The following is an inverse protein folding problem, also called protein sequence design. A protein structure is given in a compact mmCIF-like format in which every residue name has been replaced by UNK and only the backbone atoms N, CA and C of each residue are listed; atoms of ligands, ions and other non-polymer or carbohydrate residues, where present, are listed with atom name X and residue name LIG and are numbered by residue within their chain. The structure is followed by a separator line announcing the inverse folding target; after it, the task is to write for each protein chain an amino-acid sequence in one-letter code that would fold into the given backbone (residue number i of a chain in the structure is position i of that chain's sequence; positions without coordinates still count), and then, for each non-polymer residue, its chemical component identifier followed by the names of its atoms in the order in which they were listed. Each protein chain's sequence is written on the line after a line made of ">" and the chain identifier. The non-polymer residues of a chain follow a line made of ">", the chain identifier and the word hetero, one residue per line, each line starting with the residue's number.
data_IF_010238175540
#
_entry.id   IF_010238175540
#
_cell.length_a   1.000
_cell.length_b   1.000
_cell.length_c   1.000
_cell.angle_alpha   90.00
_cell.angle_beta   90.00
_cell.angle_gamma   90.00
#
_symmetry.space_group_name_H-M   'P 1'
#
loop_
_entity.id
_entity.type
_entity.pdbx_description
1 polymer ?
#
# COMPACT_ATOMS: atom_id res chain seq x y z
N UNK A 1 -21.11 -39.88 15.27
CA UNK A 1 -22.63 -39.20 15.95
C UNK A 1 -21.69 -37.81 16.15
N UNK A 2 -20.39 -37.69 16.75
CA UNK A 2 -19.65 -36.23 17.18
C UNK A 2 -19.06 -35.59 15.43
N UNK A 3 -18.88 -36.64 14.33
CA UNK A 3 -18.90 -36.08 13.22
C UNK A 3 -20.00 -34.90 12.72
N UNK A 4 -21.33 -35.77 13.09
CA UNK A 4 -22.46 -35.26 12.32
C UNK A 4 -22.79 -34.04 13.35
N UNK A 5 -22.25 -34.16 14.92
CA UNK A 5 -22.66 -32.96 15.58
C UNK A 5 -21.60 -32.08 15.15
N UNK A 6 -20.16 -32.06 14.79
CA UNK A 6 -19.33 -30.80 14.72
C UNK A 6 -20.46 -30.11 13.47
N UNK A 7 -20.53 -31.13 12.31
CA UNK A 7 -21.13 -30.52 11.02
C UNK A 7 -22.47 -29.31 11.22
N UNK A 8 -23.44 -30.32 11.99
CA UNK A 8 -24.62 -29.56 12.65
C UNK A 8 -24.15 -27.77 13.67
N UNK A 9 -23.29 -28.18 14.71
CA UNK A 9 -22.73 -27.21 15.25
C UNK A 9 -22.05 -26.08 14.44
N UNK A 10 -21.18 -26.08 13.38
CA UNK A 10 -21.01 -25.19 12.40
C UNK A 10 -21.67 -24.66 11.27
N UNK A 11 -22.78 -25.64 11.13
CA UNK A 11 -23.91 -25.76 9.94
C UNK A 11 -25.05 -24.08 10.76
N UNK A 12 -25.07 -24.95 11.43
CA UNK A 12 -25.73 -23.27 12.80
C UNK A 12 -25.43 -22.64 13.13
N UNK A 13 -23.89 -22.79 13.36
CA UNK A 13 -23.09 -21.25 13.79
C UNK A 13 -23.13 -20.29 11.99
N UNK A 14 -23.33 -20.59 11.33
CA UNK A 14 -22.98 -20.11 9.57
C UNK A 14 -24.28 -19.75 9.50
N UNK A 15 -25.40 -20.06 9.43
CA UNK A 15 -26.61 -20.01 9.66
C UNK A 15 -27.02 -18.80 9.87
N UNK A 16 -26.91 -18.91 11.82
CA UNK A 16 -26.89 -17.74 12.21
C UNK A 16 -26.30 -16.58 11.94
N UNK A 17 -25.65 -16.58 10.97
CA UNK A 17 -25.15 -15.14 10.71
C UNK A 17 -25.03 -14.86 8.99
N UNK A 18 -25.87 -15.84 8.80
CA UNK A 18 -25.93 -15.96 7.30
C UNK A 18 -27.28 -14.34 6.74
N UNK A 19 -27.09 -13.72 5.99
CA UNK A 19 -27.89 -12.40 5.71
C UNK A 19 -28.98 -12.34 4.45
N UNK A 20 -30.26 -11.62 5.14
CA UNK A 20 -31.16 -12.20 3.84
C UNK A 20 -30.56 -11.86 2.24
N UNK A 21 -30.75 -13.31 1.78
CA UNK A 21 -30.53 -12.89 0.42
C UNK A 21 -29.47 -14.36 -0.20
N UNK A 22 -28.88 -14.40 1.31
CA UNK A 22 -27.70 -15.50 0.96
C UNK A 22 -28.00 -16.83 0.05
N UNK A 23 -27.00 -17.38 -0.73
CA UNK A 23 -27.18 -18.84 -1.28
C UNK A 23 -26.52 -19.78 -0.67
N UNK A 24 -27.07 -21.24 -0.70
CA UNK A 24 -26.25 -21.95 0.13
C UNK A 24 -25.01 -22.88 -0.59
N UNK A 25 -24.12 -22.62 -0.44
CA UNK A 25 -22.84 -23.22 -1.88
C UNK A 25 -22.37 -24.33 -0.21
N UNK A 26 -22.55 -25.55 -1.56
CA UNK A 26 -21.45 -26.60 -0.82
C UNK A 26 -20.04 -26.46 -0.73
N UNK A 27 -19.49 -25.77 -1.36
CA UNK A 27 -17.70 -25.70 -1.39
C UNK A 27 -17.60 -25.15 -0.02
N UNK A 28 -18.36 -24.82 1.03
CA UNK A 28 -17.82 -24.39 2.05
C UNK A 28 -17.40 -26.09 2.87
N UNK A 29 -18.48 -26.81 2.75
CA UNK A 29 -18.37 -28.34 2.90
C UNK A 29 -17.01 -28.82 3.03
N UNK A 30 -16.79 -28.45 1.25
CA UNK A 30 -15.18 -29.08 1.13
C UNK A 30 -13.67 -28.28 1.99
N UNK A 31 -14.15 -27.32 2.52
CA UNK A 31 -12.91 -26.33 3.05
C UNK A 31 -13.14 -26.77 4.33
N UNK A 32 -14.07 -27.18 4.97
CA UNK A 32 -14.52 -27.65 6.44
C UNK A 32 -14.27 -28.78 6.71
N UNK A 33 -14.83 -29.79 6.06
CA UNK A 33 -14.14 -31.11 5.93
C UNK A 33 -12.73 -31.14 5.99
N UNK A 34 -11.81 -30.39 4.85
CA UNK A 34 -10.78 -30.65 4.41
C UNK A 34 -9.77 -30.29 5.98
N UNK A 35 -10.19 -28.96 6.18
CA UNK A 35 -10.08 -28.70 7.42
C UNK A 35 -9.77 -29.73 9.01
N UNK A 36 -10.94 -29.94 8.92
CA UNK A 36 -10.85 -31.00 10.04
C UNK A 36 -10.10 -32.22 9.91
N UNK A 37 -9.80 -32.70 8.90
CA UNK A 37 -9.22 -33.74 8.39
C UNK A 37 -7.80 -33.40 8.46
N UNK A 38 -7.45 -32.38 8.20
CA UNK A 38 -5.55 -31.89 8.40
C UNK A 38 -5.89 -31.79 9.77
N UNK A 39 -6.28 -30.67 10.36
CA UNK A 39 -6.39 -30.66 12.27
C UNK A 39 -6.02 -32.09 12.74
N UNK A 40 -6.95 -33.22 12.15
CA UNK A 40 -6.90 -34.65 12.90
C UNK A 40 -5.67 -34.83 12.31
N UNK A 41 -4.98 -35.06 11.46
CA UNK A 41 -3.98 -35.93 10.68
C UNK A 41 -2.99 -35.08 11.33
N UNK A 42 -2.52 -33.76 11.48
CA UNK A 42 -1.58 -32.81 12.06
C UNK A 42 -1.06 -33.09 13.84
N UNK A 43 -2.63 -33.53 14.50
CA UNK A 43 -3.08 -34.04 15.67
C UNK A 43 -1.97 -34.92 16.09
N UNK A 44 -2.70 -36.18 15.31
CA UNK A 44 -2.37 -37.48 14.90
C UNK A 44 -0.47 -37.77 15.00
N UNK A 45 0.00 -37.12 13.77
CA UNK A 45 1.15 -36.69 13.74
C UNK A 45 2.15 -36.34 15.09
N UNK A 46 1.77 -34.94 15.65
CA UNK A 46 2.38 -34.29 16.46
C UNK A 46 2.26 -35.51 17.89
N UNK A 47 1.33 -35.59 18.12
CA UNK A 47 0.92 -36.45 19.40
C UNK A 47 1.70 -38.27 18.99
N UNK A 48 2.14 -38.53 17.90
CA UNK A 48 2.73 -40.02 17.51
C UNK A 48 4.47 -39.45 17.79
N UNK A 49 4.81 -38.48 17.67
CA UNK A 49 6.08 -38.22 17.86
C UNK A 49 6.52 -37.55 19.01
N UNK A 50 5.71 -37.41 20.04
CA UNK A 50 5.89 -37.01 21.03
C UNK A 50 5.53 -37.80 22.33
N UNK A 51 4.56 -38.62 21.71
CA UNK A 51 4.10 -39.78 23.28
C UNK A 51 4.12 -41.17 22.46
N UNK A 52 5.45 -41.63 22.44
CA UNK A 52 5.48 -42.63 21.82
C UNK A 52 4.76 -44.10 21.70
N UNK A 53 3.35 -43.67 22.49
CA UNK A 53 2.18 -44.87 22.74
C UNK A 53 1.03 -44.57 22.32
N UNK A 54 1.00 -43.64 21.51
CA UNK A 54 -0.64 -43.23 21.06
C UNK A 54 -1.30 -43.87 19.87
N UNK A 55 -1.95 -44.61 20.64
CA UNK A 55 -3.46 -45.25 19.40
C UNK A 55 -4.07 -43.70 18.77
N UNK A 56 -4.13 -43.82 17.35
CA UNK A 56 -5.00 -42.63 17.46
C UNK A 56 -6.54 -42.89 17.44
N UNK A 57 -6.93 -43.82 17.60
CA UNK A 57 -8.23 -43.49 18.10
C UNK A 57 -8.91 -42.73 19.89
N UNK A 58 -7.58 -42.77 20.33
CA UNK A 58 -7.77 -42.10 21.87
C UNK A 58 -7.78 -40.51 21.34
N UNK A 59 -7.18 -40.07 20.15
CA UNK A 59 -7.29 -38.84 19.93
C UNK A 59 -8.58 -37.79 19.30
N UNK A 60 -8.76 -38.83 18.26
CA UNK A 60 -10.17 -38.32 17.59
C UNK A 60 -11.39 -38.24 18.47
N UNK A 61 -11.46 -39.02 19.35
CA UNK A 61 -13.10 -39.18 20.18
C UNK A 61 -13.00 -37.49 21.25
N UNK A 62 -11.93 -37.53 21.93
CA UNK A 62 -11.63 -35.62 22.04
C UNK A 62 -11.61 -35.03 21.52
N UNK A 63 -11.45 -34.95 20.39
CA UNK A 63 -11.27 -33.59 19.44
C UNK A 63 -12.34 -33.56 19.27
N UNK A 64 -13.03 -34.45 18.25
CA UNK A 64 -14.54 -34.28 18.13
C UNK A 64 -15.54 -33.73 18.76
N UNK A 65 -14.98 -34.33 20.28
CA UNK A 65 -15.56 -33.60 20.85
C UNK A 65 -15.68 -32.36 21.83
N UNK A 66 -14.42 -31.85 21.26
CA UNK A 66 -14.05 -30.32 21.97
C UNK A 66 -14.40 -29.59 20.43
N UNK A 67 -14.05 -29.60 19.76
CA UNK A 67 -14.36 -28.66 18.50
C UNK A 67 -15.72 -28.49 18.00
N UNK A 68 -16.86 -28.29 18.15
CA UNK A 68 -17.61 -27.51 18.67
C UNK A 68 -17.64 -26.08 19.62
N UNK A 69 -16.71 -26.71 20.44
CA UNK A 69 -16.73 -25.39 22.23
C UNK A 69 -15.71 -24.32 21.02
N UNK A 70 -14.53 -25.13 20.65
CA UNK A 70 -13.90 -24.12 19.90
C UNK A 70 -13.98 -23.34 18.86
N UNK A 71 -15.31 -23.47 17.98
CA UNK A 71 -15.88 -22.72 17.27
C UNK A 71 -16.83 -21.84 17.24
N UNK A 72 -17.52 -22.31 18.38
CA UNK A 72 -18.31 -21.39 18.94
C UNK A 72 -18.07 -20.20 19.63
N UNK A 73 -16.89 -20.58 20.54
CA UNK A 73 -15.81 -19.69 21.21
C UNK A 73 -15.51 -18.83 20.10
N UNK A 74 -15.05 -18.76 19.16
CA UNK A 74 -14.12 -18.51 18.15
C UNK A 74 -15.14 -17.32 17.61
N UNK A 75 -16.64 -18.00 17.02
CA UNK A 75 -17.63 -17.20 16.69
C UNK A 75 -17.65 -16.25 17.74
N UNK A 76 -18.02 -16.15 18.62
CA UNK A 76 -18.38 -15.65 19.95
C UNK A 76 -17.62 -14.47 20.22
N UNK A 77 -16.23 -14.31 20.26
CA UNK A 77 -15.35 -13.18 20.56
C UNK A 77 -15.46 -12.67 19.08
N UNK A 78 -15.46 -12.83 18.04
CA UNK A 78 -15.31 -12.10 16.94
C UNK A 78 -17.12 -11.42 16.84
N UNK A 79 -18.17 -11.26 17.42
CA UNK A 79 -18.86 -10.39 17.89
C UNK A 79 -19.32 -9.43 18.61
N UNK A 80 -18.29 -9.65 19.78
CA UNK A 80 -18.37 -8.75 21.01
C UNK A 80 -18.10 -7.80 20.86
N UNK A 81 -18.83 -6.72 20.74
CA UNK A 81 -18.51 -5.11 20.74
C UNK A 81 -17.07 -4.55 21.27
N UNK A 82 -17.09 -5.54 22.77
CA UNK A 82 -15.73 -5.59 23.51
C UNK A 82 -13.86 -5.96 22.68
N UNK A 83 -14.75 -6.89 21.78
CA UNK A 83 -13.81 -7.70 21.15
C UNK A 83 -13.49 -6.33 19.82
N UNK A 84 -14.34 -6.08 19.34
CA UNK A 84 -13.90 -5.12 18.21
C UNK A 84 -13.00 -3.37 18.91
N UNK A 85 -13.61 -3.30 19.74
CA UNK A 85 -13.10 -2.36 20.50
C UNK A 85 -11.57 -2.39 21.52
N UNK A 86 -11.52 -3.74 21.76
CA UNK A 86 -9.98 -4.00 21.80
C UNK A 86 -9.19 -5.30 21.55
N UNK A 87 -9.12 -5.68 20.07
CA UNK A 87 -8.55 -6.88 18.80
C UNK A 87 -7.99 -7.64 20.02
N UNK A 88 -6.39 -6.76 20.16
CA UNK A 88 -5.58 -7.49 20.86
C UNK A 88 -5.95 -8.44 22.20
N UNK A 89 -6.99 -7.91 23.06
CA UNK A 89 -7.18 -8.63 24.30
C UNK A 89 -7.99 -9.54 23.87
N UNK A 90 -9.01 -9.32 22.64
CA UNK A 90 -9.70 -10.59 22.53
C UNK A 90 -9.01 -12.03 21.64
N UNK A 91 -8.44 -11.71 20.89
CA UNK A 91 -7.14 -12.40 20.83
C UNK A 91 -6.02 -12.80 21.71
N UNK A 92 -5.81 -12.58 22.48
CA UNK A 92 -5.00 -13.31 23.25
C UNK A 92 -5.70 -14.02 24.30
N UNK A 93 -6.78 -13.56 24.75
CA UNK A 93 -8.13 -14.11 25.53
C UNK A 93 -8.39 -15.69 24.82
N UNK A 94 -8.82 -15.68 23.64
CA UNK A 94 -9.15 -16.81 22.28
C UNK A 94 -8.12 -17.74 22.35
N UNK A 95 -6.57 -17.29 22.06
CA UNK A 95 -5.44 -18.03 21.85
C UNK A 95 -5.09 -18.79 23.87
N UNK A 96 -5.32 -18.37 24.63
CA UNK A 96 -5.17 -19.21 25.86
C UNK A 96 -5.96 -20.13 26.09
N UNK A 97 -7.33 -19.60 25.97
CA UNK A 97 -8.66 -20.75 25.73
C UNK A 97 -8.19 -21.65 25.48
N UNK A 98 -7.80 -21.73 23.38
CA UNK A 98 -7.38 -22.91 23.48
C UNK A 98 -6.53 -23.55 23.47
N UNK A 99 -5.86 -22.85 24.21
CA UNK A 99 -4.20 -23.47 24.55
C UNK A 99 -4.76 -24.70 26.03
N UNK A 100 -5.59 -24.08 26.55
CA UNK A 100 -6.04 -24.43 27.31
C UNK A 100 -6.67 -25.86 27.22
N UNK A 101 -7.74 -25.71 26.42
CA UNK A 101 -8.15 -26.36 25.84
C UNK A 101 -7.87 -27.94 25.07
N UNK A 102 -6.73 -27.29 24.60
CA UNK A 102 -6.16 -28.33 23.83
C UNK A 102 -5.25 -29.16 24.83
N UNK A 103 -4.52 -28.47 25.86
CA UNK A 103 -3.69 -29.13 26.81
C UNK A 103 -4.61 -30.12 27.68
N UNK A 104 -6.33 -29.88 27.88
CA UNK A 104 -7.07 -30.96 28.89
C UNK A 104 -7.36 -32.10 27.27
N UNK A 105 -7.57 -31.83 26.14
CA UNK A 105 -7.82 -32.63 25.38
C UNK A 105 -6.56 -33.70 25.30
N UNK A 106 -5.10 -32.90 25.20
CA UNK A 106 -4.23 -33.77 25.04
C UNK A 106 -3.75 -34.58 26.35
N UNK A 107 -4.18 -34.24 27.72
CA UNK A 107 -3.76 -34.83 28.59
C UNK A 107 -4.85 -35.98 28.82
N UNK A 108 -6.19 -35.91 28.44
CA UNK A 108 -7.54 -36.41 28.03
C UNK A 108 -6.94 -38.12 27.51
N UNK A 109 -6.39 -37.57 26.12
CA UNK A 109 -6.31 -38.50 25.39
C UNK A 109 -5.16 -39.48 25.49
N UNK A 110 -3.97 -38.97 26.47
CA UNK A 110 -2.84 -39.38 26.42
C UNK A 110 -2.04 -39.20 28.16
N UNK A 111 -1.97 -40.09 28.29
CA UNK A 111 -1.31 -39.88 29.94
C UNK A 111 0.17 -39.69 29.86
N UNK A 112 0.11 -37.51 29.38
CA UNK A 112 1.38 -37.30 29.22
C UNK A 112 2.03 -35.70 30.56
N UNK A 113 3.34 -35.67 29.96
CA UNK A 113 3.32 -34.75 30.97
C UNK A 113 2.92 -33.37 30.79
N UNK A 114 2.13 -32.22 31.45
CA UNK A 114 2.02 -31.35 31.13
C UNK A 114 2.66 -30.17 29.88
N UNK A 115 3.92 -29.96 30.39
CA UNK A 115 4.95 -29.25 29.15
C UNK A 115 4.70 -30.12 27.96
N UNK A 116 4.58 -31.46 27.68
CA UNK A 116 4.61 -32.32 26.22
C UNK A 116 3.05 -31.36 25.47
N UNK A 117 2.22 -31.58 26.18
CA UNK A 117 0.32 -31.27 25.64
C UNK A 117 0.45 -29.49 25.45
N UNK A 118 1.28 -29.09 26.69
CA UNK A 118 1.06 -27.22 25.72
C UNK A 118 2.11 -27.23 24.73
N UNK A 119 2.98 -27.90 24.80
CA UNK A 119 3.88 -27.70 23.15
C UNK A 119 2.83 -28.11 21.57
N UNK A 120 2.47 -29.37 21.75
CA UNK A 120 1.70 -30.24 20.53
C UNK A 120 0.15 -29.31 20.56
N UNK A 121 -0.73 -28.60 21.52
CA UNK A 121 -1.64 -27.58 21.26
C UNK A 121 -1.34 -26.51 20.58
N UNK A 122 0.27 -25.60 21.24
CA UNK A 122 0.72 -24.48 20.22
C UNK A 122 1.56 -24.94 18.82
N UNK A 123 1.63 -25.59 18.88
CA UNK A 123 2.10 -25.93 17.68
C UNK A 123 0.64 -26.15 16.41
N UNK A 124 -0.07 -26.64 16.84
CA UNK A 124 -1.61 -26.84 16.24
C UNK A 124 -2.38 -26.10 16.46
N UNK A 125 -2.19 -24.82 17.17
CA UNK A 125 -3.21 -23.42 17.05
C UNK A 125 -2.79 -22.58 15.99
N UNK A 126 -1.35 -22.89 16.02
CA UNK A 126 -0.60 -22.07 14.90
C UNK A 126 -0.63 -22.81 13.61
N UNK A 127 -0.11 -23.79 13.07
CA UNK A 127 -0.40 -24.77 12.01
C UNK A 127 -1.75 -24.63 11.31
N UNK A 128 -3.00 -24.73 12.21
CA UNK A 128 -4.13 -24.55 11.18
C UNK A 128 -4.52 -23.83 10.40
N UNK A 129 -4.76 -22.22 11.34
CA UNK A 129 -5.17 -20.69 10.54
C UNK A 129 -3.64 -21.01 9.68
N UNK A 130 -2.69 -21.46 9.73
CA UNK A 130 -1.59 -20.65 8.15
C UNK A 130 -2.34 -21.51 7.15
N UNK A 131 -2.39 -22.99 6.94
CA UNK A 131 -2.69 -24.12 6.38
C UNK A 131 -4.11 -23.62 5.66
N UNK A 132 -4.92 -22.90 6.63
CA UNK A 132 -6.07 -22.60 5.46
C UNK A 132 -5.94 -21.24 4.76
N UNK A 133 -5.44 -20.47 5.72
CA UNK A 133 -4.58 -19.06 4.51
C UNK A 133 -3.97 -19.34 3.29
N UNK A 134 -3.31 -20.41 3.42
CA UNK A 134 -2.01 -20.59 2.18
C UNK A 134 -2.84 -21.69 0.98
N UNK A 135 -4.04 -22.24 1.57
CA UNK A 135 -4.67 -22.78 0.57
C UNK A 135 -6.17 -22.55 0.07
N UNK A 136 -6.55 -20.97 0.41
CA UNK A 136 -7.51 -20.39 0.40
C UNK A 136 -8.47 -21.23 0.23
N UNK A 137 -8.77 -21.88 1.10
CA UNK A 137 -10.04 -22.54 1.58
C UNK A 137 -10.97 -21.82 2.52
N UNK A 138 -12.82 -21.52 1.39
CA UNK A 138 -13.38 -21.25 2.21
C UNK A 138 -14.37 -22.15 2.82
N UNK A 139 -14.55 -21.54 4.02
CA UNK A 139 -15.45 -22.74 4.93
C UNK A 139 -16.85 -22.02 5.25
N UNK A 140 -17.11 -21.11 4.42
CA UNK A 140 -18.74 -20.18 4.73
C UNK A 140 -19.74 -21.37 3.98
N UNK A 141 -20.75 -21.49 4.59
CA UNK A 141 -21.93 -22.18 3.64
C UNK A 141 -22.75 -21.58 2.92
N UNK A 142 -23.18 -20.41 3.49
CA UNK A 142 -23.90 -18.39 2.86
C UNK A 142 -22.91 -17.95 2.65
N UNK A 143 -23.41 -17.97 1.64
CA UNK A 143 -22.49 -16.38 0.38
C UNK A 143 -24.02 -15.66 0.32
N UNK A 144 -24.01 -14.32 0.16
CA UNK A 144 -24.41 -13.61 -0.45
C UNK A 144 -24.47 -13.05 -2.09
N UNK A 145 -24.93 -13.72 -3.16
CA UNK A 145 -24.40 -13.57 -4.16
C UNK A 145 -24.60 -12.29 -4.57
N UNK A 146 -25.93 -11.35 -4.47
CA UNK A 146 -26.64 -10.14 -4.46
C UNK A 146 -25.82 -8.78 -4.38
N UNK A 147 -25.18 -8.92 -2.61
CA UNK A 147 -24.15 -7.79 -2.52
C UNK A 147 -23.00 -7.39 -2.94
N UNK A 148 -22.18 -8.72 -3.81
CA UNK A 148 -21.12 -9.13 -4.33
C UNK A 148 -20.91 -8.00 -5.67
N UNK A 149 -22.28 -8.88 -6.29
CA UNK A 149 -22.68 -8.40 -7.93
C UNK A 149 -23.49 -7.18 -8.08
N UNK A 150 -23.87 -6.36 -7.05
CA UNK A 150 -24.47 -4.95 -7.14
C UNK A 150 -23.77 -4.05 -7.43
N UNK A 151 -22.64 -4.34 -6.10
CA UNK A 151 -21.66 -3.49 -5.53
C UNK A 151 -20.64 -3.51 -7.11
N UNK A 152 -20.07 -5.18 -7.60
CA UNK A 152 -19.73 -5.06 -8.44
C UNK A 152 -20.03 -4.77 -9.88
N UNK A 153 -21.35 -4.89 -10.09
CA UNK A 153 -21.82 -3.97 -11.04
C UNK A 153 -21.94 -2.96 -11.13
N UNK A 154 -22.28 -2.05 -9.97
CA UNK A 154 -22.06 -0.61 -10.15
C UNK A 154 -21.01 -0.58 -10.26
N UNK A 155 -19.63 -1.15 -9.60
CA UNK A 155 -18.27 -0.77 -9.58
C UNK A 155 -17.60 -1.13 -11.11
N UNK A 156 -18.12 -2.50 -11.71
CA UNK A 156 -17.90 -2.58 -13.23
C UNK A 156 -18.11 -1.29 -14.72
N UNK A 157 -19.39 -0.72 -14.05
CA UNK A 157 -19.91 0.41 -14.67
C UNK A 157 -18.83 1.48 -14.98
N UNK A 158 -18.72 1.87 -13.44
CA UNK A 158 -18.67 3.15 -13.25
C UNK A 158 -16.67 3.13 -13.54
N UNK A 159 -16.20 1.87 -13.43
CA UNK A 159 -14.92 1.56 -13.69
C UNK A 159 -14.45 1.68 -15.06
N UNK A 160 -15.62 1.04 -16.04
CA UNK A 160 -15.78 1.07 -17.68
C UNK A 160 -15.38 2.85 -18.13
N UNK A 161 -16.24 3.32 -17.27
CA UNK A 161 -16.43 4.95 -17.95
C UNK A 161 -15.21 5.81 -17.12
N UNK A 162 -14.96 5.35 -16.17
CA UNK A 162 -13.58 5.92 -15.38
C UNK A 162 -12.53 5.68 -16.30
N UNK A 163 -12.45 4.80 -17.05
CA UNK A 163 -11.45 4.17 -18.07
C UNK A 163 -11.44 4.71 -19.32
N UNK A 164 -12.11 4.53 -19.81
CA UNK A 164 -12.82 5.38 -21.63
C UNK A 164 -12.63 6.56 -21.46
N UNK A 165 -12.78 7.71 -20.25
CA UNK A 165 -12.46 8.89 -19.98
C UNK A 165 -11.25 9.64 -19.47
N UNK A 166 -10.34 8.51 -19.22
CA UNK A 166 -9.29 8.73 -19.09
C UNK A 166 -8.06 9.83 -20.26
N UNK A 167 -8.43 9.69 -21.61
CA UNK A 167 -7.89 9.77 -22.49
C UNK A 167 -8.48 11.48 -22.57
N UNK A 168 -9.56 11.76 -22.48
CA UNK A 168 -9.98 13.11 -22.79
C UNK A 168 -10.15 13.84 -21.84
N UNK A 169 -9.86 13.69 -20.10
CA UNK A 169 -9.19 14.16 -18.92
C UNK A 169 -7.97 14.49 -19.07
N UNK A 170 -6.93 13.51 -19.71
CA UNK A 170 -5.31 13.86 -19.82
C UNK A 170 -5.67 15.33 -20.78
N UNK A 171 -6.00 15.00 -22.19
CA UNK A 171 -6.19 16.37 -23.15
C UNK A 171 -6.55 17.32 -22.41
N UNK A 172 -7.89 17.52 -21.51
CA UNK A 172 -8.49 18.30 -20.73
C UNK A 172 -7.52 19.46 -20.18
N UNK A 173 -6.61 18.26 -18.87
CA UNK A 173 -5.74 19.21 -18.49
C UNK A 173 -4.08 19.65 -19.04
N UNK A 174 -3.90 19.40 -20.51
CA UNK A 174 -2.75 19.74 -21.14
C UNK A 174 -3.68 21.01 -21.89
N UNK A 175 -4.59 21.13 -21.72
CA UNK A 175 -5.76 22.38 -22.66
C UNK A 175 -5.49 23.50 -21.38
N UNK A 176 -5.31 22.84 -20.40
CA UNK A 176 -5.53 24.34 -19.33
C UNK A 176 -4.43 24.81 -19.13
N UNK A 177 -3.30 24.22 -19.54
CA UNK A 177 -1.71 24.68 -18.96
C UNK A 177 -1.36 25.92 -19.50
N UNK A 178 -0.64 27.09 -18.95
CA UNK A 178 -0.18 28.47 -19.58
C UNK A 178 0.67 27.97 -20.37
N UNK A 179 0.42 28.78 -21.56
CA UNK A 179 1.49 28.94 -22.92
C UNK A 179 2.96 29.20 -22.71
N UNK A 180 3.78 28.77 -22.75
CA UNK A 180 5.36 28.79 -22.65
C UNK A 180 5.71 30.05 -22.97
N UNK A 181 6.53 30.57 -22.32
CA UNK A 181 7.20 31.87 -22.14
C UNK A 181 8.60 32.25 -23.40
N UNK A 182 8.59 32.20 -24.47
CA UNK A 182 9.31 32.40 -25.47
C UNK A 182 10.87 33.06 -25.24
N UNK A 183 11.85 32.50 -25.33
CA UNK A 183 13.20 33.10 -25.27
C UNK A 183 13.84 33.00 -23.26
N UNK A 184 12.90 31.93 -22.34
CA UNK A 184 13.43 31.60 -21.50
C UNK A 184 13.11 30.53 -20.99
N UNK A 185 13.66 29.57 -20.49
CA UNK A 185 13.47 27.81 -19.56
C UNK A 185 11.78 28.56 -19.37
N UNK A 186 11.22 27.61 -19.41
CA UNK A 186 9.60 27.35 -18.68
C UNK A 186 9.76 25.75 -17.71
N UNK A 187 9.25 25.84 -16.87
CA UNK A 187 9.11 24.78 -16.18
C UNK A 187 7.96 24.17 -16.22
N UNK A 188 7.76 22.90 -16.50
CA UNK A 188 6.49 22.02 -16.03
C UNK A 188 6.57 21.40 -14.94
N UNK A 189 5.24 20.85 -14.02
CA UNK A 189 4.97 19.96 -13.35
C UNK A 189 4.54 18.75 -13.31
N UNK A 190 4.53 17.60 -13.49
CA UNK A 190 3.89 16.82 -13.32
C UNK A 190 3.94 15.56 -12.04
N UNK A 191 2.62 15.84 -11.05
CA UNK A 191 2.39 15.03 -9.93
C UNK A 191 1.71 13.73 -9.95
N UNK A 192 2.23 12.96 -9.56
CA UNK A 192 1.70 11.47 -9.92
C UNK A 192 1.91 10.87 -7.95
N UNK A 193 0.65 10.78 -7.51
CA UNK A 193 0.08 9.96 -6.62
C UNK A 193 -0.70 8.91 -6.53
N UNK A 194 0.15 8.16 -7.00
CA UNK A 194 -0.01 6.49 -6.85
C UNK A 194 -1.03 5.39 -6.29
N UNK A 195 -1.21 5.84 -5.22
CA UNK A 195 -2.06 4.85 -4.13
C UNK A 195 -3.08 5.96 -3.69
N UNK A 196 -4.37 5.11 -3.41
CA UNK A 196 -5.49 6.22 -3.96
C UNK A 196 -6.30 5.82 -2.08
N UNK A 197 -5.72 4.81 -1.54
CA UNK A 197 -6.18 4.58 -0.13
C UNK A 197 -5.85 4.83 0.96
N UNK A 198 -4.65 6.07 0.76
CA UNK A 198 -4.42 7.23 1.95
C UNK A 198 -4.11 8.54 0.76
N UNK A 199 -4.84 9.19 1.69
CA UNK A 199 -4.75 10.65 1.12
C UNK A 199 -3.73 11.23 1.46
N UNK A 200 -2.75 11.03 2.25
CA UNK A 200 -1.17 11.64 2.66
C UNK A 200 -0.64 12.01 0.88
N UNK A 201 -1.07 10.91 -0.37
CA UNK A 201 0.05 10.88 -1.55
C UNK A 201 -0.56 12.18 -2.12
N UNK A 202 -1.90 12.22 -2.31
CA UNK A 202 -2.46 13.43 -2.87
C UNK A 202 -2.41 14.89 -1.83
N UNK A 203 -2.51 14.84 -0.62
CA UNK A 203 -1.82 15.94 -0.03
C UNK A 203 -0.49 16.23 -0.71
N UNK A 204 0.52 15.39 -0.57
CA UNK A 204 2.12 15.54 -1.15
C UNK A 204 2.10 15.98 -2.50
N UNK A 205 1.87 15.65 -3.47
CA UNK A 205 1.43 15.56 -4.61
C UNK A 205 1.33 17.26 -5.08
N UNK A 206 -0.42 17.41 -4.55
CA UNK A 206 -0.53 19.20 -4.68
C UNK A 206 0.89 20.15 -4.27
N UNK A 207 0.74 19.84 -2.99
CA UNK A 207 1.39 20.36 -2.34
C UNK A 207 2.79 20.67 -2.76
N UNK A 208 3.88 19.92 -3.27
CA UNK A 208 4.59 19.39 -4.15
C UNK A 208 4.36 20.96 -5.48
N UNK A 209 3.20 20.63 -6.02
CA UNK A 209 2.88 21.95 -7.25
C UNK A 209 2.96 22.93 -6.83
N UNK A 210 2.37 23.19 -5.55
CA UNK A 210 2.48 24.57 -5.50
C UNK A 210 3.84 24.91 -4.85
N UNK A 211 4.52 24.33 -4.30
CA UNK A 211 6.27 24.54 -3.51
C UNK A 211 6.81 24.68 -4.99
N UNK A 212 7.02 23.76 -5.95
CA UNK A 212 7.70 23.80 -7.25
C UNK A 212 7.26 25.25 -7.92
N UNK A 213 5.96 25.46 -7.74
CA UNK A 213 5.44 26.25 -8.65
C UNK A 213 6.36 27.63 -8.09
N UNK A 214 6.18 27.96 -7.10
CA UNK A 214 6.89 29.08 -6.04
C UNK A 214 8.49 29.31 -6.19
N UNK A 215 8.78 28.14 -6.05
CA UNK A 215 10.45 27.63 -6.66
C UNK A 215 10.75 28.17 -7.82
N UNK A 216 9.92 28.28 -9.26
CA UNK A 216 10.85 27.83 -10.37
C UNK A 216 9.82 29.18 -11.24
N UNK A 217 8.69 29.93 -10.62
CA UNK A 217 7.90 30.67 -10.80
C UNK A 217 7.64 30.32 -11.59
N UNK A 218 6.72 29.07 -12.29
CA UNK A 218 6.32 28.55 -12.72
C UNK A 218 4.85 27.73 -12.98
N UNK A 219 3.65 29.13 -12.59
CA UNK A 219 2.58 28.69 -12.04
C UNK A 219 0.97 28.48 -13.07
N UNK A 220 0.95 27.48 -13.42
CA UNK A 220 -0.29 27.46 -14.08
C UNK A 220 0.22 26.19 -15.71
N UNK A 221 1.00 25.56 -14.98
CA UNK A 221 1.83 24.46 -15.83
C UNK A 221 1.84 23.05 -14.80
N UNK A 222 1.05 22.90 -14.64
CA UNK A 222 1.12 21.31 -14.19
C UNK A 222 -0.10 20.45 -14.51
N UNK A 223 0.14 19.14 -14.36
CA UNK A 223 -0.84 18.06 -14.33
C UNK A 223 -0.59 17.20 -13.12
N UNK A 224 -1.88 16.97 -13.10
CA UNK A 224 -1.82 16.09 -11.93
C UNK A 224 -2.70 14.66 -11.81
N UNK A 225 -1.60 13.87 -12.04
CA UNK A 225 -2.29 12.24 -12.07
C UNK A 225 -2.16 12.14 -10.58
N UNK A 226 -3.52 11.53 -10.20
CA UNK A 226 -3.74 11.30 -8.51
C UNK A 226 -4.65 10.02 -8.27
N UNK A 227 -4.55 9.69 -7.98
CA UNK A 227 -5.23 8.19 -7.35
C UNK A 227 -6.50 8.51 -5.99
N UNK A 228 -7.13 8.48 -6.07
CA UNK A 228 -8.31 8.74 -4.73
C UNK A 228 -9.37 7.99 -4.76
N UNK A 229 -9.71 7.02 -3.48
CA UNK A 229 -10.88 5.94 -3.57
C UNK A 229 -12.00 6.58 -3.42
N UNK A 230 -12.00 7.84 -2.79
CA UNK A 230 -13.65 8.64 -2.36
C UNK A 230 -13.49 9.55 -3.35
N UNK A 231 -12.51 10.09 -4.34
CA UNK A 231 -13.59 11.08 -5.30
C UNK A 231 -12.19 10.53 -6.88
N UNK A 232 -12.76 9.53 -7.33
CA UNK A 232 -11.89 8.94 -8.66
C UNK A 232 -11.98 9.97 -9.96
N UNK A 233 -12.81 11.08 -9.69
CA UNK A 233 -13.76 11.51 -10.97
C UNK A 233 -12.54 13.41 -11.12
N UNK A 234 -12.21 13.83 -9.83
CA UNK A 234 -11.21 15.02 -9.69
C UNK A 234 -10.02 15.10 -10.90
N UNK A 235 -9.62 14.16 -10.20
CA UNK A 235 -8.09 13.83 -11.62
C UNK A 235 -7.78 12.65 -12.64
N UNK A 236 -7.16 12.88 -13.41
CA UNK A 236 -7.12 11.59 -14.42
C UNK A 236 -5.86 10.30 -13.20
N UNK A 237 -6.28 9.39 -13.45
CA UNK A 237 -6.01 8.49 -12.52
C UNK A 237 -3.90 8.16 -12.89
N UNK A 238 -3.57 8.25 -11.46
CA UNK A 238 -2.03 7.74 -11.41
C UNK A 238 -2.11 6.18 -12.07
N UNK A 239 -1.59 6.28 -13.03
CA UNK A 239 -0.91 4.80 -14.19
C UNK A 239 -0.01 5.10 -14.57
N UNK A 240 0.49 3.54 -14.90
CA UNK A 240 1.89 3.88 -15.91
C UNK A 240 1.99 4.25 -17.32
N UNK A 241 0.23 3.67 -17.98
CA UNK A 241 -0.07 4.35 -18.95
C UNK A 241 -0.54 5.88 -19.08
N UNK A 242 -1.37 6.39 -18.11
CA UNK A 242 -1.50 7.54 -17.87
C UNK A 242 -0.05 8.53 -17.84
N UNK A 243 0.84 8.14 -17.23
CA UNK A 243 1.75 8.67 -17.00
C UNK A 243 2.72 9.24 -18.22
N UNK A 244 2.85 7.48 -18.87
CA UNK A 244 3.44 7.81 -20.68
C UNK A 244 2.69 8.87 -21.37
N UNK A 245 1.34 8.88 -21.18
CA UNK A 245 0.52 9.68 -22.65
C UNK A 245 0.81 11.26 -21.64
N UNK A 246 0.69 11.04 -20.29
CA UNK A 246 0.63 12.63 -19.54
C UNK A 246 2.22 13.14 -20.48
N UNK A 247 3.32 12.65 -20.08
CA UNK A 247 4.99 13.22 -20.22
C UNK A 247 4.89 13.39 -21.73
N UNK A 248 3.86 12.31 -22.73
CA UNK A 248 3.99 12.92 -24.26
C UNK A 248 2.88 14.33 -24.53
N UNK A 249 2.14 14.20 -23.78
CA UNK A 249 1.29 15.49 -23.83
C UNK A 249 1.91 16.68 -23.32
N UNK A 250 2.75 16.65 -22.51
CA UNK A 250 3.20 18.13 -22.19
C UNK A 250 4.69 17.66 -22.81
N UNK A 251 5.51 16.82 -23.45
CA UNK A 251 6.57 17.28 -23.58
C UNK A 251 6.25 18.06 -25.98
N UNK A 252 5.06 17.89 -26.02
CA UNK A 252 4.54 18.54 -27.00
C UNK A 252 4.30 20.03 -27.15
N UNK A 253 4.52 20.75 -25.59
CA UNK A 253 4.06 21.98 -25.06
C UNK A 253 5.33 22.72 -24.97
N UNK A 254 6.31 21.82 -24.77
CA UNK A 254 7.75 22.26 -24.28
C UNK A 254 8.58 22.75 -24.66
N UNK A 255 9.81 23.12 -25.01
CA UNK A 255 10.97 23.12 -25.70
C UNK A 255 12.07 22.24 -25.47
N UNK A 256 12.33 21.21 -26.41
CA UNK A 256 13.05 20.30 -25.78
C UNK A 256 14.67 21.16 -25.36
N UNK A 257 15.26 21.94 -26.12
CA UNK A 257 16.11 22.48 -25.49
C UNK A 257 16.41 23.43 -24.40
N UNK A 258 15.29 24.08 -23.80
CA UNK A 258 15.20 25.19 -22.76
C UNK A 258 14.27 24.59 -22.10
N UNK A 259 13.22 23.96 -21.68
CA UNK A 259 12.24 23.69 -20.68
C UNK A 259 12.30 22.54 -19.81
N UNK A 260 12.11 22.45 -18.72
CA UNK A 260 12.72 21.35 -17.58
C UNK A 260 11.25 20.94 -17.21
N UNK A 261 10.85 19.59 -17.01
CA UNK A 261 10.10 19.12 -16.67
C UNK A 261 10.35 18.86 -14.98
N UNK A 262 9.78 18.98 -14.06
CA UNK A 262 9.56 18.35 -12.73
C UNK A 262 9.08 17.26 -12.33
N UNK A 263 9.24 16.01 -12.27
CA UNK A 263 7.78 15.07 -12.24
C UNK A 263 8.16 14.42 -10.81
N UNK A 264 7.38 14.60 -9.77
CA UNK A 264 6.56 14.33 -8.37
C UNK A 264 6.27 13.06 -8.37
N UNK A 265 6.57 11.90 -7.89
CA UNK A 265 6.44 10.46 -7.39
C UNK A 265 5.84 10.23 -6.26
N UNK A 266 4.68 10.40 -5.59
CA UNK A 266 4.88 9.71 -4.73
C UNK A 266 3.49 8.68 -4.31
N UNK A 267 4.16 7.63 -3.37
CA UNK A 267 3.06 5.87 -3.55
C UNK A 267 3.97 5.47 -2.06
N UNK A 268 3.32 4.25 -1.77
CA UNK A 268 4.08 3.18 -1.49
C UNK A 268 5.22 2.73 -2.15
N UNK A 269 5.76 2.14 -1.39
CA UNK A 269 7.11 1.49 -2.52
C UNK A 269 7.62 -0.20 -1.79
N UNK A 270 8.24 -0.42 -3.14
CA UNK A 270 9.24 -2.02 -2.88
C UNK A 270 10.24 -1.69 -3.55
N UNK A 271 11.10 -2.61 -3.73
CA UNK A 271 12.19 -3.27 -4.31
C UNK A 271 11.53 -3.13 -5.45
N UNK A 272 10.91 -3.16 -6.15
CA UNK A 272 10.05 -3.64 -7.50
C UNK A 272 9.52 -2.33 -8.28
N UNK A 273 9.45 -1.45 -7.28
CA UNK A 273 9.07 0.31 -7.54
C UNK A 273 8.03 0.71 -6.81
N UNK A 274 7.14 1.53 -7.66
CA UNK A 274 5.89 2.33 -6.67
C UNK A 274 4.67 1.75 -6.80
N UNK A 275 3.94 1.25 -5.59
CA UNK A 275 2.60 0.71 -5.47
C UNK A 275 1.69 1.50 -6.66
N UNK A 276 1.00 1.30 -7.52
CA UNK A 276 -0.19 2.15 -7.87
C UNK A 276 -1.35 1.72 -8.31
N UNK A 277 -2.79 2.16 -7.02
CA UNK A 277 -4.00 1.61 -6.87
C UNK A 277 -5.00 2.46 -6.29
N UNK A 278 -5.88 2.50 -6.97
CA UNK A 278 -7.09 2.54 -7.00
C UNK A 278 -8.62 1.84 -7.14
N UNK A 279 -8.87 1.79 -5.85
CA UNK A 279 -10.27 0.75 -5.20
C UNK A 279 -9.70 -0.56 -6.10
N UNK A 280 -11.04 -0.92 -7.22
CA UNK A 280 -10.68 -2.41 -7.97
C UNK A 280 -9.78 -2.28 -8.97
N UNK A 281 -9.53 -1.52 -9.44
CA UNK A 281 -8.88 -1.19 -10.74
C UNK A 281 -7.10 -2.33 -11.10
N UNK A 282 -7.52 -3.00 -12.06
CA UNK A 282 -6.03 -3.58 -12.14
C UNK A 282 -5.39 -2.60 -12.98
N UNK A 283 -4.71 -1.99 -11.67
CA UNK A 283 -3.36 -1.19 -12.27
C UNK A 283 -2.04 -1.75 -12.29
N UNK A 284 -1.27 -1.53 -13.18
CA UNK A 284 0.56 -1.91 -12.99
C UNK A 284 1.18 -1.24 -11.89
N UNK A 285 1.86 -1.91 -11.24
CA UNK A 285 3.30 -1.27 -10.29
C UNK A 285 4.19 -0.42 -11.26
N UNK A 286 4.27 1.20 -10.85
CA UNK A 286 5.27 1.43 -11.76
C UNK A 286 7.02 1.27 -11.33
N UNK A 287 7.36 0.32 -12.42
CA UNK A 287 8.84 -0.22 -11.99
C UNK A 287 9.58 1.05 -12.50
N UNK A 288 11.20 1.16 -12.35
CA UNK A 288 12.30 1.85 -12.12
C UNK A 288 12.56 2.00 -13.98
N UNK A 289 11.78 0.55 -14.83
CA UNK A 289 12.21 0.47 -16.16
C UNK A 289 11.44 1.35 -16.67
N UNK A 290 9.80 0.75 -16.31
CA UNK A 290 8.95 1.63 -17.04
C UNK A 290 9.00 2.91 -16.90
N UNK A 291 9.10 3.62 -15.82
CA UNK A 291 9.17 5.07 -15.27
C UNK A 291 10.60 5.17 -16.64
N UNK A 292 11.77 4.88 -16.13
CA UNK A 292 12.77 5.68 -17.45
C UNK A 292 12.26 5.30 -18.64
N UNK A 293 11.93 4.28 -19.40
CA UNK A 293 10.84 3.44 -20.77
C UNK A 293 9.88 5.34 -21.08
N UNK A 294 8.99 5.43 -20.31
CA UNK A 294 7.89 6.55 -20.01
C UNK A 294 8.83 8.07 -20.41
N UNK A 295 9.94 7.70 -20.06
CA UNK A 295 10.98 9.84 -19.72
C UNK A 295 11.32 9.42 -21.15
N UNK A 296 11.84 8.51 -21.80
CA UNK A 296 12.83 8.16 -22.54
C UNK A 296 11.78 8.50 -24.04
N UNK A 297 10.79 8.14 -24.26
CA UNK A 297 9.72 8.22 -25.38
C UNK A 297 8.93 9.32 -25.36
N UNK A 298 9.17 10.30 -24.15
CA UNK A 298 8.45 11.46 -23.78
C UNK A 298 9.60 12.45 -25.44
N UNK A 299 10.56 11.71 -25.28
CA UNK A 299 11.92 12.67 -25.94
C UNK A 299 11.67 14.29 -24.66
N UNK A 300 11.54 13.83 -23.39
CA UNK A 300 12.14 15.22 -22.51
C UNK A 300 12.97 15.11 -22.21
N UNK A 301 14.23 16.40 -22.92
CA UNK A 301 15.98 16.18 -22.01
C UNK A 301 15.91 16.20 -21.03
N UNK A 302 15.32 17.65 -20.03
CA UNK A 302 15.91 18.15 -18.87
C UNK A 302 14.67 17.99 -18.11
N UNK A 303 15.42 16.77 -17.00
CA UNK A 303 14.32 16.36 -15.95
C UNK A 303 14.98 16.81 -14.50
N UNK A 304 14.02 17.10 -13.59
CA UNK A 304 13.68 16.53 -12.41
C UNK A 304 12.85 15.52 -12.01
N UNK A 305 13.58 14.37 -11.49
CA UNK A 305 12.73 13.44 -10.57
C UNK A 305 12.46 13.49 -9.28
N UNK A 306 11.44 13.60 -9.08
CA UNK A 306 11.08 13.24 -6.87
C UNK A 306 10.73 12.00 -7.06
N UNK A 307 11.09 11.47 -6.14
CA UNK A 307 10.13 10.22 -5.54
C UNK A 307 10.04 9.67 -4.11
N UNK A 308 9.21 9.87 -3.52
CA UNK A 308 8.69 10.15 -2.10
C UNK A 308 8.04 8.75 -1.66
N UNK A 309 9.08 7.99 -1.83
CA UNK A 309 8.44 6.41 -1.27
C UNK A 309 9.66 6.27 -0.29
N UNK A 310 9.15 4.79 -0.11
CA UNK A 310 9.84 3.64 1.06
C UNK A 310 10.70 2.97 -0.61
N UNK A 311 12.15 2.82 -0.06
CA UNK A 311 12.93 2.11 -1.43
C UNK A 311 13.05 3.05 -2.57
N UNK A 312 12.95 4.09 -2.63
CA UNK A 312 12.49 4.97 -3.80
C UNK A 312 14.39 4.90 -4.65
N UNK A 313 15.41 4.88 -3.64
CA UNK A 313 16.42 4.51 -4.58
C UNK A 313 16.92 3.64 -5.59
N UNK A 314 15.99 2.34 -5.41
CA UNK A 314 16.02 1.73 -6.98
C UNK A 314 15.75 2.26 -8.29
N UNK A 315 15.30 3.76 -8.27
CA UNK A 315 14.68 4.45 -9.31
C UNK A 315 16.06 5.09 -9.69
N UNK A 316 17.38 5.68 -8.48
CA UNK A 316 18.12 6.29 -8.78
C UNK A 316 19.06 5.77 -10.15
N UNK A 317 19.56 4.43 -9.93
CA UNK A 317 20.41 3.97 -11.39
C UNK A 317 20.29 3.74 -12.56
N UNK A 318 18.30 3.88 -12.92
CA UNK A 318 17.78 3.10 -13.99
C UNK A 318 17.46 4.63 -14.67
N UNK A 319 17.60 5.78 -13.58
CA UNK A 319 17.30 7.07 -14.21
C UNK A 319 18.28 7.46 -14.19
N UNK A 320 19.36 7.91 -13.90
CA UNK A 320 20.63 8.65 -14.64
C UNK A 320 20.78 8.90 -15.63
N UNK A 321 21.37 9.94 -15.74
CA UNK A 321 21.43 10.65 -17.49
C UNK A 321 21.68 11.98 -17.49
N UNK A 322 22.74 12.40 -18.61
CA UNK A 322 23.09 14.04 -18.54
C UNK A 322 22.01 14.93 -18.15
N UNK A 323 20.92 14.90 -18.78
CA UNK A 323 19.79 16.11 -18.59
C UNK A 323 18.88 15.22 -17.56
N UNK A 324 19.28 14.33 -16.50
CA UNK A 324 18.48 14.48 -15.43
C UNK A 324 18.99 14.55 -14.06
N UNK A 325 18.23 15.34 -13.19
CA UNK A 325 18.51 15.21 -11.57
C UNK A 325 17.51 14.27 -11.07
N UNK A 326 17.81 13.17 -10.59
CA UNK A 326 17.06 12.54 -9.43
C UNK A 326 17.59 12.82 -7.90
N UNK A 327 16.30 12.97 -7.49
CA UNK A 327 16.07 12.70 -6.05
C UNK A 327 15.29 11.63 -5.27
N UNK A 328 15.47 10.65 -4.20
CA UNK A 328 14.92 9.96 -3.70
C UNK A 328 14.73 9.74 -1.76
N UNK A 329 13.57 9.85 -1.54
CA UNK A 329 13.31 9.76 0.03
C UNK A 329 13.96 8.15 0.58
N UNK A 330 14.27 7.58 0.27
CA UNK A 330 15.28 6.34 0.83
C UNK A 330 15.99 5.82 -0.45
N UNK A 331 17.39 5.18 -0.05
CA UNK A 331 18.28 4.26 -0.69
C UNK A 331 17.29 2.55 -1.08
N UNK A 332 17.71 2.21 -1.95
CA UNK A 332 17.26 0.69 -2.54
C UNK A 332 16.83 -0.33 -1.62
N UNK A 333 17.22 -0.03 -0.40
CA UNK A 333 17.42 -1.22 0.95
C UNK A 333 16.69 -1.05 2.08
N UNK A 334 16.54 0.83 2.26
CA UNK A 334 15.41 1.35 3.22
C UNK A 334 14.29 1.75 2.81
N UNK A 335 13.22 1.21 3.88
CA UNK A 335 11.97 2.31 4.07
C UNK A 335 12.16 3.70 4.44
N UNK A 336 11.60 4.24 3.51
CA UNK A 336 10.80 5.94 4.73
C UNK A 336 9.74 6.08 5.30
N UNK A 337 9.54 6.95 5.97
CA UNK A 337 8.66 7.06 7.46
C UNK A 337 7.26 7.93 6.74
N UNK A 338 6.19 7.89 7.63
CA UNK A 338 5.58 8.87 7.71
C UNK A 338 4.22 8.99 6.96
N UNK A 339 3.72 7.45 6.25
CA UNK A 339 3.00 7.52 5.43
C UNK A 339 1.56 7.14 5.83
N UNK A 340 1.43 7.82 6.84
CA UNK A 340 0.34 7.86 7.95
C UNK A 340 -0.67 8.55 7.52
N UNK A 341 -1.99 8.33 7.24
CA UNK A 341 -2.68 9.14 7.10
C UNK A 341 -3.33 10.15 8.45
N UNK A 342 -2.93 10.32 9.78
CA UNK A 342 -2.66 11.49 10.38
C UNK A 342 -1.99 12.45 10.58
N UNK A 343 -1.41 12.31 8.89
CA UNK A 343 -0.16 13.41 8.85
C UNK A 343 -0.55 13.81 7.54
N UNK A 344 0.34 15.55 7.18
CA UNK A 344 -0.25 16.15 5.98
C UNK A 344 0.65 15.75 4.84
N UNK A 345 1.81 15.32 5.55
CA UNK A 345 3.08 14.73 4.67
C UNK A 345 3.54 13.75 5.25
N UNK A 346 4.22 13.24 3.98
CA UNK A 346 5.62 11.70 4.62
C UNK A 346 6.86 12.68 5.35
N UNK A 347 7.74 11.74 6.28
CA UNK A 347 9.00 12.68 6.28
C UNK A 347 9.34 13.37 5.82
N UNK A 348 9.79 12.89 3.97
CA UNK A 348 10.64 13.37 3.20
C UNK A 348 10.04 14.36 3.17
N UNK A 349 8.37 14.41 2.37
CA UNK A 349 8.02 15.67 1.97
C UNK A 349 7.92 16.74 2.67
N UNK A 350 7.53 16.51 4.19
CA UNK A 350 7.50 17.29 5.48
C UNK A 350 9.15 18.47 5.38
N UNK A 351 9.96 17.17 5.18
CA UNK A 351 11.60 17.88 5.13
C UNK A 351 12.20 18.31 4.15
N UNK A 352 11.76 18.14 3.01
CA UNK A 352 12.05 18.65 1.66
C UNK A 352 11.22 19.84 0.78
N UNK A 353 9.76 19.71 1.09
CA UNK A 353 9.20 20.23 0.27
C UNK A 353 8.71 21.57 0.99
N UNK A 354 8.28 21.42 2.48
CA UNK A 354 7.89 22.16 3.44
C UNK A 354 9.21 23.10 4.10
N UNK A 355 10.08 22.51 4.64
CA UNK A 355 11.17 23.09 5.61
C UNK A 355 12.18 23.90 4.92
N UNK A 356 12.87 22.83 3.83
CA UNK A 356 13.86 23.23 3.14
C UNK A 356 14.13 23.95 1.87
N UNK A 357 12.60 23.37 0.75
CA UNK A 357 12.84 24.12 -0.41
C UNK A 357 12.68 25.17 -0.51
N UNK A 358 11.54 26.10 -0.09
CA UNK A 358 10.94 27.54 0.16
C UNK A 358 12.00 28.49 1.04
N UNK A 359 13.20 27.70 1.49
CA UNK A 359 14.51 28.46 2.58
C UNK A 359 15.61 28.50 1.79
N UNK A 360 15.71 27.44 0.15
CA UNK A 360 16.98 27.07 -0.49
C UNK A 360 16.76 28.03 -1.78
N UNK A 361 17.41 28.29 -2.12
CA UNK A 361 18.03 28.86 -3.59
C UNK A 361 18.26 27.51 -4.83
N UNK A 362 18.66 26.69 -4.38
CA UNK A 362 18.52 25.47 -5.17
C UNK A 362 18.24 23.77 -4.80
N UNK A 363 17.53 23.19 -5.68
CA UNK A 363 17.59 21.69 -5.44
C UNK A 363 18.42 20.88 -4.50
N UNK A 364 19.35 21.60 -4.84
CA UNK A 364 20.79 20.36 -4.53
C UNK A 364 20.87 20.73 -2.59
N UNK A 365 20.71 22.42 -2.69
CA UNK A 365 20.99 22.97 -1.25
C UNK A 365 19.63 22.40 -0.43
N UNK A 366 18.86 22.36 -1.01
CA UNK A 366 17.48 22.10 -0.15
C UNK A 366 17.13 20.30 0.44
N UNK A 367 17.83 19.68 -1.02
CA UNK A 367 18.33 17.97 -0.80
C UNK A 367 19.08 18.06 0.59
N UNK A 368 20.48 18.67 0.49
CA UNK A 368 21.32 18.63 1.62
C UNK A 368 20.19 18.60 2.91
N UNK A 369 19.87 19.90 3.10
CA UNK A 369 19.05 20.05 4.18
C UNK A 369 18.10 18.97 5.15
N UNK A 370 17.07 18.79 3.74
CA UNK A 370 16.14 17.94 4.05
C UNK A 370 16.90 16.52 4.09
N UNK A 371 17.78 15.90 3.65
CA UNK A 371 18.40 15.07 4.66
C UNK A 371 19.46 14.91 5.79
N UNK A 372 19.96 16.09 6.08
CA UNK A 372 20.20 16.08 7.89
C UNK A 372 18.77 16.52 8.87
N UNK A 373 18.05 16.62 8.21
CA UNK A 373 16.29 16.89 9.33
C UNK A 373 16.11 15.39 9.09
N UNK A 374 15.83 15.20 7.96
CA UNK A 374 15.27 13.52 8.18
C UNK A 374 16.43 12.24 9.00
N UNK A 375 17.53 12.84 9.14
CA UNK A 375 18.53 12.01 9.43
C UNK A 375 18.49 12.19 11.29
N UNK A 376 17.92 13.83 11.65
CA UNK A 376 17.85 13.78 12.64
C UNK A 376 16.95 13.60 13.49
N UNK A 377 16.06 13.35 12.69
CA UNK A 377 14.69 13.18 13.17
C UNK A 377 14.61 11.54 13.63
N UNK A 378 15.06 10.83 12.64
CA UNK A 378 14.98 9.09 12.56
C UNK A 378 15.66 8.41 13.85
N UNK A 379 16.91 9.77 14.05
CA UNK A 379 17.60 9.16 15.37
C UNK A 379 17.71 10.07 17.12
N UNK A 380 16.05 10.93 16.56
CA UNK A 380 15.53 11.11 17.78
C UNK A 380 14.13 9.99 17.91
N UNK A 381 13.70 9.51 16.81
CA UNK A 381 12.61 8.39 17.08
C UNK A 381 13.01 7.14 16.99
N UNK A 382 14.12 6.86 17.14
CA UNK A 382 14.73 5.41 17.33
C UNK A 382 14.72 4.72 16.06
N UNK A 383 14.05 5.24 14.78
CA UNK A 383 14.01 4.82 13.60
C UNK A 383 15.53 3.97 12.88
N UNK A 384 15.23 3.42 11.75
CA UNK A 384 16.07 2.48 10.71
C UNK A 384 16.58 3.98 9.88
N UNK A 385 17.77 4.29 9.88
CA UNK A 385 18.04 5.29 8.59
C UNK A 385 17.14 4.96 7.06
N UNK A 386 16.40 5.98 6.39
CA UNK A 386 16.17 5.81 5.10
C UNK A 386 17.27 6.25 3.99
N UNK A 387 17.94 7.01 3.87
CA UNK A 387 19.31 7.53 3.70
C UNK A 387 19.28 8.33 2.52
N UNK A 388 18.05 9.07 2.16
CA UNK A 388 17.91 9.68 1.03
C UNK A 388 18.81 10.04 0.23
N UNK A 389 18.61 10.35 -1.19
CA UNK A 389 19.59 10.12 -2.02
C UNK A 389 19.77 10.74 -3.15
N UNK A 390 20.68 11.49 -3.82
CA UNK A 390 20.34 12.26 -4.94
C UNK A 390 21.39 12.36 -6.38
N UNK A 391 21.14 12.07 -7.55
CA UNK A 391 21.85 12.30 -8.15
C UNK A 391 21.83 13.54 -9.26
N UNK A 392 22.87 14.05 -10.17
CA UNK A 392 22.72 15.36 -10.92
C UNK A 392 23.71 15.15 -12.06
N UNK A 393 23.40 15.05 -13.35
CA UNK A 393 23.68 14.52 -15.05
C UNK A 393 25.11 16.08 -14.58
N UNK A 394 26.43 15.89 -14.89
CA UNK A 394 26.77 17.73 -14.89
C UNK A 394 26.26 18.96 -16.30
N UNK A 395 25.68 18.48 -17.53
CA UNK A 395 24.53 19.16 -17.92
C UNK A 395 23.43 19.58 -17.44
N UNK A 396 22.84 18.81 -16.62
CA UNK A 396 21.51 19.16 -15.91
C UNK A 396 21.74 20.00 -14.78
N UNK A 397 22.83 19.76 -14.25
CA UNK A 397 23.37 21.12 -12.91
C UNK A 397 23.67 22.58 -13.33
N UNK A 398 24.13 22.79 -14.88
CA UNK A 398 24.37 23.62 -15.50
C UNK A 398 22.74 24.21 -15.94
N UNK A 399 22.09 23.24 -16.31
CA UNK A 399 20.87 24.23 -17.03
C UNK A 399 20.13 24.60 -15.56
N UNK A 400 19.99 23.73 -14.50
CA UNK A 400 19.13 24.25 -13.54
C UNK A 400 19.70 25.25 -12.54
N UNK A 401 21.04 25.82 -12.29
CA UNK A 401 21.93 26.88 -12.20
C UNK A 401 20.96 28.36 -13.07
N UNK A 402 20.57 27.78 -14.36
CA UNK A 402 20.17 28.72 -15.12
C UNK A 402 18.89 29.08 -15.10
N UNK A 403 17.91 28.08 -14.83
CA UNK A 403 16.37 28.27 -14.54
C UNK A 403 16.41 28.53 -12.73
N UNK A 404 16.88 27.97 -11.82
CA UNK A 404 16.88 28.77 -10.72
C UNK A 404 17.44 30.16 -10.26
N UNK A 405 18.29 30.52 -11.22
CA UNK A 405 19.61 31.89 -11.10
C UNK A 405 18.29 32.93 -11.63
N UNK A 406 17.13 33.16 -12.75
CA UNK A 406 16.29 33.72 -13.66
C UNK A 406 15.30 33.42 -12.56
N UNK A 407 14.75 32.96 -11.63
CA UNK A 407 13.71 33.27 -10.75
C UNK A 407 13.92 34.10 -9.45
N UNK A 408 13.35 34.99 -9.59
CA UNK A 408 13.17 36.33 -8.80
C UNK A 408 12.26 35.58 -7.81
N UNK A 409 13.38 35.25 -6.22
CA UNK A 409 12.24 34.74 -5.33
C UNK A 409 11.91 35.86 -4.91
N UNK A 410 10.33 35.59 -4.86
CA UNK A 410 9.74 36.25 -3.50
C UNK A 410 9.81 35.27 -2.26
N UNK A 411 10.66 35.90 -0.92
CA UNK A 411 10.23 35.50 -0.04
C UNK A 411 8.96 35.41 0.55
N UNK A 412 8.06 34.58 0.26
CA UNK A 412 6.64 34.57 1.05
C UNK A 412 6.42 33.18 1.68
N UNK A 413 5.85 33.94 2.74
CA UNK A 413 5.34 32.89 3.80
C UNK A 413 4.42 32.08 3.15
N UNK A 414 4.42 30.13 3.54
CA UNK A 414 3.83 29.29 2.68
C UNK A 414 2.81 28.46 3.90
N UNK A 415 2.87 29.56 4.94
CA UNK A 415 1.71 29.13 5.95
C UNK A 415 0.01 28.88 5.91
N UNK A 416 -0.39 29.17 4.86
CA UNK A 416 -1.94 29.37 4.52
C UNK A 416 -2.53 28.59 3.15
N UNK A 417 -1.71 27.40 2.94
CA UNK A 417 -2.70 26.32 2.45
C UNK A 417 -2.84 24.33 2.47
N UNK A 418 -2.95 25.00 3.71
CA UNK A 418 -3.08 23.61 4.94
C UNK A 418 -4.10 23.44 5.82
N UNK A 419 -5.31 24.65 4.92
CA UNK A 419 -6.46 24.57 5.79
C UNK A 419 -8.36 24.68 5.15
N UNK A 420 -8.04 23.58 3.85
CA UNK A 420 -9.44 23.02 3.32
C UNK A 420 -9.37 21.80 3.15
#
# INVERSE_FOLDING_TARGET
>A
MLLLLNLLVWAGLDTLHAETGSELRLDGLYGWSFYLLMALFGCGLVARAYCRQANTRSLLIPTLAVSPYVLTAFWLLGDLPQAQRRPGLALVAAVLYLILLGVRVIQAAYTTARGKAVAVAIVFIIAAPLMLRTLDLDTRLWLTDDVDNEEQADDHSDTESLLYDQPARLVASVEHLATREPGVPNVFFVGFAGDGEQDIFKREALFAETVFAEHFSSDDRAIELINDNEDRDSYPIASVTGLQQSLKLIASRMDPEQDVLVLMLTSHGSQDGLAVANGSLPLMQLSPIELRHALDESGIKWRVVVVSACYSGVFLEALKGDGTLVITAADADHSSFGCDDDRDLTYFGEAFLKDSLPTSRTLEEAFRKAAALIAQRETSEHKTRSNPQMWVGAPMRAKLLEVEGGAAHPRGNVTTVLNH
#
